data_IF_755447492813
#
_entry.id   IF_755447492813
#
_cell.length_a   1.000
_cell.length_b   1.000
_cell.length_c   1.000
_cell.angle_alpha   90.00
_cell.angle_beta   90.00
_cell.angle_gamma   90.00
#
_symmetry.space_group_name_H-M   'P 1'
#
loop_
_entity.id
_entity.type
_entity.pdbx_description
1 polymer ?
#
# COMPACT_ATOMS: atom_id res chain seq x y z
N UNK A 1 -26.60 42.07 -60.46
CA UNK A 1 -26.63 43.67 -59.97
C UNK A 1 -26.05 43.18 -58.45
N UNK A 2 -24.46 43.98 -58.64
CA UNK A 2 -23.59 45.04 -57.23
C UNK A 2 -23.88 44.28 -55.74
N UNK A 3 -23.16 44.25 -55.25
CA UNK A 3 -22.01 44.84 -55.12
C UNK A 3 -20.69 44.41 -54.35
N UNK A 4 -19.19 44.20 -54.69
CA UNK A 4 -18.42 44.08 -54.04
C UNK A 4 -17.58 45.13 -53.12
N UNK A 5 -16.76 44.70 -52.04
CA UNK A 5 -16.23 45.47 -51.47
C UNK A 5 -16.43 44.99 -49.82
N UNK A 6 -15.45 44.63 -49.06
CA UNK A 6 -14.40 44.81 -48.37
C UNK A 6 -13.76 43.69 -47.30
N UNK A 7 -12.56 43.18 -48.50
CA UNK A 7 -11.52 42.48 -47.74
C UNK A 7 -10.53 43.82 -47.22
N UNK A 8 -10.43 43.74 -45.96
CA UNK A 8 -8.68 44.21 -45.50
C UNK A 8 -9.00 44.67 -43.69
N UNK A 9 -7.94 44.52 -43.71
CA UNK A 9 -7.76 44.70 -41.91
C UNK A 9 -8.34 43.17 -41.02
N UNK A 10 -8.00 42.37 -40.69
CA UNK A 10 -7.29 41.55 -39.50
C UNK A 10 -6.56 40.66 -39.36
N UNK A 11 -5.24 41.41 -39.92
CA UNK A 11 -3.88 40.80 -39.53
C UNK A 11 -2.98 41.66 -38.48
N UNK A 12 -2.94 41.17 -37.63
CA UNK A 12 -1.82 41.48 -36.41
C UNK A 12 -2.72 41.88 -34.89
N UNK A 13 -2.53 40.39 -34.20
CA UNK A 13 -2.70 40.21 -33.14
C UNK A 13 -2.95 38.57 -31.86
N UNK A 14 -2.23 37.72 -32.82
CA UNK A 14 -2.16 36.48 -32.42
C UNK A 14 -0.83 35.72 -32.27
N UNK A 15 -0.24 36.49 -32.63
CA UNK A 15 1.60 36.13 -32.10
C UNK A 15 2.10 36.38 -30.91
N UNK A 16 1.69 37.13 -30.24
CA UNK A 16 2.25 37.36 -28.51
C UNK A 16 2.03 36.56 -27.71
N UNK A 17 0.35 35.78 -27.39
CA UNK A 17 0.16 35.35 -26.78
C UNK A 17 0.33 33.35 -26.56
N UNK A 18 0.69 33.01 -27.34
CA UNK A 18 0.80 32.19 -27.86
C UNK A 18 2.45 31.52 -27.22
N UNK A 19 3.52 32.79 -27.24
CA UNK A 19 4.75 32.28 -26.67
C UNK A 19 4.64 32.77 -25.47
N UNK A 20 3.94 33.54 -25.01
CA UNK A 20 3.79 33.61 -23.81
C UNK A 20 3.34 32.61 -22.63
N UNK A 21 2.31 31.60 -23.14
CA UNK A 21 1.76 30.81 -22.70
C UNK A 21 2.44 29.38 -22.62
N UNK A 22 3.65 29.47 -23.99
CA UNK A 22 4.39 28.56 -23.78
C UNK A 22 6.27 28.30 -22.78
N UNK A 23 5.53 29.97 -22.72
CA UNK A 23 6.82 30.48 -21.09
C UNK A 23 6.63 30.14 -20.08
N UNK A 24 5.16 30.27 -20.05
CA UNK A 24 4.73 29.73 -18.49
C UNK A 24 4.70 28.27 -18.44
N UNK A 25 4.36 27.69 -19.27
CA UNK A 25 3.79 26.32 -19.34
C UNK A 25 6.01 25.38 -19.17
N UNK A 26 6.97 26.38 -19.88
CA UNK A 26 8.24 25.77 -19.56
C UNK A 26 8.58 26.07 -18.53
N UNK A 27 8.40 27.25 -17.55
CA UNK A 27 9.02 27.80 -16.49
C UNK A 27 8.14 26.82 -14.98
N UNK A 28 6.95 26.34 -15.41
CA UNK A 28 6.29 25.61 -14.42
C UNK A 28 6.61 24.31 -14.79
N UNK A 29 7.11 23.85 -15.82
CA UNK A 29 7.90 22.59 -15.77
C UNK A 29 9.11 22.58 -15.08
N UNK A 30 9.73 23.22 -15.45
CA UNK A 30 11.49 23.57 -14.72
C UNK A 30 10.83 23.82 -13.20
N UNK A 31 9.94 24.64 -12.81
CA UNK A 31 9.62 24.58 -11.56
C UNK A 31 9.50 23.21 -10.81
N UNK A 32 8.08 22.51 -11.65
CA UNK A 32 8.06 20.88 -10.83
C UNK A 32 9.46 20.20 -10.84
N UNK A 33 10.23 20.37 -12.30
CA UNK A 33 11.75 19.59 -12.17
C UNK A 33 12.48 19.55 -10.59
N UNK A 34 12.09 20.88 -10.68
CA UNK A 34 13.11 21.60 -9.43
C UNK A 34 12.94 21.09 -8.17
N UNK A 35 11.48 21.34 -8.13
CA UNK A 35 11.21 20.65 -6.66
C UNK A 35 11.15 19.25 -6.57
N UNK A 36 11.11 18.39 -7.60
CA UNK A 36 11.93 16.92 -7.67
C UNK A 36 13.09 16.68 -7.36
N UNK A 37 13.67 17.50 -7.61
CA UNK A 37 15.10 17.09 -7.34
C UNK A 37 15.98 17.57 -5.74
N UNK A 38 14.73 18.30 -4.94
CA UNK A 38 15.78 18.45 -3.87
C UNK A 38 14.89 18.09 -2.91
N UNK A 39 14.50 17.01 -2.46
CA UNK A 39 13.80 16.39 -1.48
C UNK A 39 14.49 14.62 -1.98
N UNK A 40 15.53 14.91 -2.35
CA UNK A 40 16.74 13.39 -1.80
C UNK A 40 17.68 13.97 -0.94
N UNK A 41 16.94 14.01 0.03
CA UNK A 41 18.32 14.26 1.49
C UNK A 41 19.06 12.98 1.46
N UNK A 42 20.29 12.84 1.22
CA UNK A 42 21.14 11.80 1.16
C UNK A 42 21.31 11.81 2.73
N UNK A 43 21.23 10.52 3.28
CA UNK A 43 21.34 10.39 4.45
C UNK A 43 22.55 9.19 4.73
N UNK A 44 23.74 9.79 5.17
CA UNK A 44 25.49 9.87 5.48
C UNK A 44 25.62 8.09 5.26
N UNK A 45 24.69 7.28 4.92
CA UNK A 45 24.36 5.70 5.23
C UNK A 45 24.69 5.11 4.08
N UNK A 46 24.17 6.04 2.63
CA UNK A 46 23.63 5.40 1.44
C UNK A 46 22.55 4.93 1.06
N UNK A 47 21.44 4.90 2.26
CA UNK A 47 19.73 4.21 2.43
C UNK A 47 19.33 5.78 1.39
N UNK A 48 18.44 5.26 0.48
CA UNK A 48 17.40 6.09 -0.54
C UNK A 48 16.61 5.94 0.39
N UNK A 49 16.36 6.98 1.47
CA UNK A 49 14.75 6.89 1.95
C UNK A 49 13.79 7.18 1.06
N UNK A 50 12.86 6.45 0.96
CA UNK A 50 11.42 6.45 -0.12
C UNK A 50 10.78 6.75 1.37
N UNK A 51 10.51 8.18 1.17
CA UNK A 51 9.15 8.75 1.73
C UNK A 51 8.12 7.56 2.45
N UNK A 52 7.63 7.54 3.53
CA UNK A 52 6.10 6.90 3.31
C UNK A 52 5.14 7.49 2.53
N UNK A 53 4.31 6.11 1.76
CA UNK A 53 3.65 7.05 0.96
C UNK A 53 2.25 7.18 1.75
N UNK A 54 2.18 7.07 3.38
CA UNK A 54 1.21 7.65 3.75
C UNK A 54 1.49 8.61 5.00
N UNK A 55 1.38 9.77 5.12
CA UNK A 55 0.78 10.57 6.12
C UNK A 55 0.69 10.28 7.10
N UNK A 56 1.12 9.87 8.38
CA UNK A 56 1.23 9.45 9.50
C UNK A 56 1.45 8.21 10.00
N UNK A 57 2.89 7.37 9.36
CA UNK A 57 2.99 5.69 9.32
C UNK A 57 4.31 5.88 10.54
N UNK A 58 3.60 5.95 11.58
CA UNK A 58 5.16 5.34 12.68
C UNK A 58 5.86 4.27 12.21
N UNK A 59 7.30 4.47 11.97
CA UNK A 59 8.04 3.19 12.15
C UNK A 59 8.92 2.93 13.22
N UNK A 60 7.83 2.67 14.28
CA UNK A 60 8.38 1.70 15.53
C UNK A 60 7.43 0.69 16.08
N UNK A 61 8.36 -0.54 15.84
CA UNK A 61 7.86 -1.28 16.60
C UNK A 61 8.22 -1.61 17.79
N UNK A 62 7.13 -1.73 18.73
CA UNK A 62 7.62 -2.13 20.46
C UNK A 62 7.22 -3.54 20.45
N UNK A 63 8.37 -4.34 21.70
CA UNK A 63 8.50 -5.71 21.45
C UNK A 63 7.42 -6.64 21.07
N UNK A 64 6.17 -6.04 21.87
CA UNK A 64 4.70 -6.40 21.99
C UNK A 64 4.43 -6.79 20.40
N UNK A 65 4.43 -5.83 19.53
CA UNK A 65 3.85 -5.87 18.36
C UNK A 65 5.10 -6.39 17.30
N UNK A 66 6.27 -6.79 17.74
CA UNK A 66 6.76 -7.93 17.37
C UNK A 66 6.57 -9.43 17.40
N UNK A 67 5.76 -9.66 18.56
CA UNK A 67 5.80 -10.98 18.66
C UNK A 67 4.03 -11.31 17.58
N UNK A 68 3.59 -10.35 17.63
CA UNK A 68 2.36 -10.54 16.91
C UNK A 68 2.56 -10.79 15.56
N UNK A 69 3.64 -9.65 14.73
CA UNK A 69 3.87 -9.63 13.44
C UNK A 69 4.93 -11.01 13.53
N UNK A 70 5.59 -11.71 14.21
CA UNK A 70 6.53 -12.92 13.96
C UNK A 70 5.43 -13.99 14.08
N UNK A 71 3.99 -14.04 14.11
CA UNK A 71 3.21 -14.77 14.47
C UNK A 71 2.41 -14.46 12.55
N UNK A 72 2.18 -13.60 11.96
CA UNK A 72 2.02 -13.44 10.72
C UNK A 72 2.57 -14.13 9.79
N UNK A 73 3.76 -13.49 10.26
CA UNK A 73 5.18 -14.26 9.31
C UNK A 73 5.36 -15.74 9.56
N UNK A 74 4.84 -16.31 10.09
CA UNK A 74 4.97 -18.05 10.38
C UNK A 74 3.27 -18.41 9.60
N UNK A 75 2.56 -17.27 9.66
CA UNK A 75 1.51 -18.44 8.97
C UNK A 75 1.64 -17.87 7.17
N UNK A 76 2.37 -16.66 6.96
CA UNK A 76 2.70 -16.24 5.39
C UNK A 76 3.54 -17.98 4.79
N UNK A 77 4.84 -18.27 5.97
CA UNK A 77 5.34 -19.49 5.39
C UNK A 77 4.58 -20.82 5.53
N UNK A 78 3.38 -20.84 6.17
CA UNK A 78 2.70 -22.01 6.31
C UNK A 78 1.43 -22.07 5.60
N UNK A 79 1.00 -20.70 4.61
CA UNK A 79 0.32 -21.00 3.40
C UNK A 79 1.10 -21.63 2.24
N UNK A 80 2.25 -21.20 2.07
CA UNK A 80 3.25 -21.68 0.91
C UNK A 80 3.43 -23.17 0.95
N UNK A 81 4.01 -23.38 1.95
CA UNK A 81 4.13 -24.80 2.79
C UNK A 81 2.83 -26.09 2.34
N UNK A 82 1.39 -25.23 2.55
CA UNK A 82 0.26 -26.31 2.49
C UNK A 82 -0.23 -25.79 1.15
N UNK A 83 0.51 -25.60 0.31
CA UNK A 83 -0.26 -25.06 -0.93
C UNK A 83 -1.25 -24.23 -1.09
N UNK A 84 -1.96 -23.54 -0.26
CA UNK A 84 -2.80 -22.87 -0.14
C UNK A 84 -3.06 -21.85 -0.59
N UNK A 85 -1.72 -21.13 -0.57
CA UNK A 85 -1.72 -19.57 -1.80
C UNK A 85 -0.11 -19.26 -1.83
N UNK A 86 -0.39 -17.33 -1.51
CA UNK A 86 0.90 -16.92 -1.77
C UNK A 86 1.74 -16.55 -0.47
N UNK A 87 2.84 -15.72 -0.42
CA UNK A 87 3.28 -15.95 1.08
C UNK A 87 3.41 -14.43 2.09
N UNK A 88 1.84 -15.16 2.25
CA UNK A 88 0.85 -13.83 3.20
C UNK A 88 -0.18 -14.21 3.65
N UNK A 89 0.20 -13.62 5.54
CA UNK A 89 -0.36 -13.98 6.47
C UNK A 89 -0.86 -12.69 7.23
N UNK A 90 -1.38 -13.05 8.46
CA UNK A 90 -2.66 -12.31 8.92
C UNK A 90 -3.20 -12.23 10.49
N UNK A 91 -2.72 -11.75 11.73
CA UNK A 91 -3.10 -12.05 12.84
C UNK A 91 -3.94 -11.00 13.04
N UNK A 92 -5.33 -11.23 13.83
CA UNK A 92 -6.10 -10.41 14.07
C UNK A 92 -6.02 -10.66 16.14
N UNK A 93 -5.91 -9.53 16.78
CA UNK A 93 -5.34 -9.27 18.02
C UNK A 93 -6.55 -9.05 18.74
N UNK A 94 -7.09 -9.49 20.31
CA UNK A 94 -8.08 -8.35 21.03
C UNK A 94 -7.70 -8.72 22.72
N UNK A 95 -7.32 -7.55 22.98
CA UNK A 95 -6.80 -7.42 24.46
C UNK A 95 -5.51 -7.98 24.55
N UNK A 96 -4.36 -8.00 24.04
CA UNK A 96 -4.11 -8.54 23.79
C UNK A 96 -3.33 -10.14 23.61
N UNK A 97 -4.40 -10.68 22.95
CA UNK A 97 -4.37 -12.39 22.70
C UNK A 97 -4.83 -12.66 21.52
N UNK A 98 -4.47 -13.40 20.85
CA UNK A 98 -4.58 -13.61 19.27
C UNK A 98 -5.79 -14.22 19.13
N UNK A 99 -6.89 -13.87 18.10
CA UNK A 99 -8.19 -13.95 18.25
C UNK A 99 -8.02 -15.17 16.84
N UNK A 100 -7.40 -14.80 15.76
CA UNK A 100 -7.28 -15.76 14.80
C UNK A 100 -5.67 -15.16 14.21
N UNK A 101 -5.60 -16.65 13.58
CA UNK A 101 -4.18 -16.46 12.39
C UNK A 101 -4.64 -16.96 11.49
N UNK A 102 -4.76 -16.00 10.32
CA UNK A 102 -4.31 -16.88 8.76
C UNK A 102 -3.43 -16.39 7.87
N UNK A 103 -3.43 -17.68 6.85
CA UNK A 103 -2.88 -17.11 5.72
C UNK A 103 -3.20 -17.11 4.64
N UNK A 104 -2.94 -16.63 2.94
CA UNK A 104 -3.61 -16.13 1.72
C UNK A 104 -3.75 -17.53 1.58
N UNK A 105 -5.45 -18.17 0.80
CA UNK A 105 -6.34 -19.46 1.09
C UNK A 105 -6.82 -19.09 -0.74
N UNK A 106 -6.39 -18.21 -1.35
CA UNK A 106 -6.53 -17.86 -2.50
C UNK A 106 -6.82 -19.40 -3.57
N UNK A 107 -5.56 -20.00 -2.99
CA UNK A 107 -5.62 -21.67 -4.58
C UNK A 107 -6.17 -22.30 -3.81
N UNK A 108 -6.42 -22.48 -2.53
CA UNK A 108 -7.21 -23.19 -1.63
C UNK A 108 -8.83 -23.66 -1.76
N UNK A 109 -9.04 -22.06 -1.80
CA UNK A 109 -10.24 -21.44 -2.33
C UNK A 109 -11.01 -21.48 -3.03
N UNK A 110 -10.01 -21.10 -4.28
CA UNK A 110 -10.17 -20.66 -5.86
C UNK A 110 -11.12 -19.11 -5.77
N UNK A 111 -10.02 -18.73 -4.87
CA UNK A 111 -11.40 -17.05 -4.51
C UNK A 111 -10.24 -15.77 -4.55
N UNK A 112 -10.14 -15.24 -5.47
CA UNK A 112 -8.92 -14.10 -5.84
C UNK A 112 -8.98 -13.25 -4.61
N UNK A 113 -10.10 -13.40 -3.95
CA UNK A 113 -10.14 -12.37 -2.68
C UNK A 113 -9.85 -13.04 -1.67
N UNK A 114 -9.46 -14.03 -1.69
CA UNK A 114 -9.17 -14.70 0.08
C UNK A 114 -7.74 -14.81 0.10
N UNK A 115 -7.35 -13.36 0.23
CA UNK A 115 -6.27 -12.88 1.09
C UNK A 115 -6.32 -13.04 2.59
N UNK A 116 -4.47 -13.34 3.06
CA UNK A 116 -5.08 -13.73 4.64
C UNK A 116 -5.49 -12.44 5.21
N UNK A 117 -5.67 -11.17 4.81
CA UNK A 117 -6.15 -9.85 5.88
C UNK A 117 -7.55 -10.63 5.68
N UNK A 118 -8.32 -10.39 5.02
CA UNK A 118 -9.58 -10.41 4.40
C UNK A 118 -10.08 -11.41 4.88
N UNK A 119 -9.30 -12.96 5.45
CA UNK A 119 -9.83 -14.16 5.80
C UNK A 119 -9.82 -14.01 7.06
N UNK A 120 -8.44 -13.21 7.35
CA UNK A 120 -8.70 -13.16 9.00
C UNK A 120 -9.79 -11.85 9.56
N UNK A 121 -10.12 -11.09 8.68
CA UNK A 121 -11.23 -10.34 8.88
C UNK A 121 -12.59 -11.16 9.56
N UNK A 122 -12.90 -12.33 8.56
CA UNK A 122 -13.93 -12.78 8.32
C UNK A 122 -14.14 -13.84 9.28
N UNK A 123 -12.84 -14.20 9.61
CA UNK A 123 -12.52 -15.72 10.87
C UNK A 123 -12.91 -14.81 12.61
N UNK A 124 -11.87 -13.72 12.35
CA UNK A 124 -12.02 -12.84 13.47
C UNK A 124 -13.86 -12.35 13.73
N UNK A 125 -14.56 -11.65 12.99
CA UNK A 125 -15.76 -11.54 13.21
C UNK A 125 -16.59 -12.58 13.19
N UNK A 126 -16.52 -13.55 12.73
CA UNK A 126 -17.58 -15.30 13.19
C UNK A 126 -17.14 -15.53 14.54
N UNK A 127 -15.79 -15.42 14.98
CA UNK A 127 -15.24 -15.98 16.17
C UNK A 127 -15.87 -15.09 17.38
N UNK A 128 -15.66 -13.50 17.11
CA UNK A 128 -16.15 -12.84 18.26
C UNK A 128 -17.46 -12.35 17.80
N UNK A 129 -18.45 -12.77 16.86
CA UNK A 129 -19.78 -12.64 16.93
C UNK A 129 -19.76 -11.23 16.88
N UNK A 130 -19.00 -10.29 15.80
CA UNK A 130 -19.10 -8.96 15.12
C UNK A 130 -19.13 -8.77 14.13
N UNK A 131 -19.31 -7.90 13.55
CA UNK A 131 -19.42 -7.14 12.57
C UNK A 131 -18.10 -5.65 12.44
N UNK A 132 -17.76 -5.32 13.11
CA UNK A 132 -16.75 -4.42 13.87
C UNK A 132 -15.80 -4.65 14.69
N UNK A 133 -14.40 -4.58 14.35
CA UNK A 133 -13.50 -4.97 15.23
C UNK A 133 -12.49 -3.71 15.42
N UNK A 134 -13.14 -2.93 16.15
CA UNK A 134 -12.71 -1.47 16.55
C UNK A 134 -12.21 -1.82 17.87
N UNK A 135 -12.07 -2.43 18.37
CA UNK A 135 -11.19 -2.86 19.70
C UNK A 135 -10.20 -4.20 19.34
N UNK A 136 -10.23 -4.33 18.07
CA UNK A 136 -9.39 -5.06 17.72
C UNK A 136 -8.02 -4.88 16.94
N UNK A 137 -7.14 -5.39 16.73
CA UNK A 137 -5.84 -4.97 15.84
C UNK A 137 -5.40 -6.03 14.97
N UNK A 138 -4.42 -5.67 14.05
CA UNK A 138 -4.42 -6.26 12.71
C UNK A 138 -2.78 -6.43 12.69
N UNK A 139 -2.15 -7.08 12.47
CA UNK A 139 -0.75 -7.79 12.12
C UNK A 139 -0.86 -8.32 10.93
N UNK A 140 -0.24 -7.80 9.72
CA UNK A 140 -0.07 -7.99 8.60
C UNK A 140 1.19 -8.36 7.98
N UNK A 141 1.84 -9.65 7.28
CA UNK A 141 3.39 -9.89 6.70
C UNK A 141 3.57 -8.85 6.26
N UNK A 142 2.89 -8.57 5.25
CA UNK A 142 3.16 -7.75 4.17
C UNK A 142 2.15 -6.34 4.09
N UNK A 143 2.51 -5.06 3.68
CA UNK A 143 1.93 -3.92 3.31
C UNK A 143 0.54 -4.31 2.05
N UNK A 144 -0.86 -4.29 3.36
CA UNK A 144 -2.15 -4.64 2.45
C UNK A 144 -2.47 -4.02 1.26
N UNK A 145 -2.81 -5.01 0.24
CA UNK A 145 -3.11 -4.36 -1.05
C UNK A 145 -4.56 -3.29 -0.75
N UNK A 146 -4.89 -2.27 -1.98
CA UNK A 146 -5.88 -1.44 -1.68
C UNK A 146 -7.45 -2.38 -1.64
N UNK A 147 -7.45 -3.48 -2.02
CA UNK A 147 -8.40 -4.42 -1.50
C UNK A 147 -8.63 -4.57 0.03
N UNK A 148 -7.15 -5.53 0.71
CA UNK A 148 -7.25 -5.84 1.93
C UNK A 148 -7.63 -4.44 2.81
N UNK A 149 -6.46 -3.38 2.62
CA UNK A 149 -6.80 -2.17 3.00
C UNK A 149 -8.24 -1.69 3.18
N UNK A 150 -8.97 -1.44 1.96
CA UNK A 150 -10.00 -1.03 1.93
C UNK A 150 -11.46 -2.13 2.91
N UNK A 151 -11.30 -3.27 3.13
CA UNK A 151 -11.51 -4.29 3.93
C UNK A 151 -11.78 -4.73 5.46
N UNK A 152 -10.04 -4.28 6.38
CA UNK A 152 -9.64 -3.34 6.90
C UNK A 152 -10.33 -2.12 7.66
N UNK A 153 -10.03 -1.22 6.25
CA UNK A 153 -11.04 0.28 7.18
C UNK A 153 -12.48 0.22 7.11
N UNK A 154 -12.99 -1.11 6.51
CA UNK A 154 -14.90 -1.08 6.53
C UNK A 154 -14.73 -1.66 7.87
N UNK A 155 -14.00 -2.78 8.23
CA UNK A 155 -14.10 -3.74 9.47
C UNK A 155 -13.84 -2.61 10.85
N UNK A 156 -13.37 -1.28 10.41
CA UNK A 156 -12.89 -0.61 11.91
C UNK A 156 -11.84 -1.41 12.38
N UNK A 157 -11.14 -1.93 12.39
CA UNK A 157 -9.61 -2.28 12.95
C UNK A 157 -8.92 -1.05 13.56
N UNK A 158 -8.79 -0.65 14.60
CA UNK A 158 -7.97 0.34 15.17
C UNK A 158 -7.01 0.75 15.32
N UNK A 159 -6.01 -0.39 14.65
CA UNK A 159 -4.35 -0.32 14.40
C UNK A 159 -3.56 -1.88 13.40
N UNK A 160 -3.33 -1.26 12.51
CA UNK A 160 -2.58 -1.84 11.62
C UNK A 160 -0.97 -1.55 11.64
N UNK A 161 -0.37 -2.96 11.98
CA UNK A 161 0.85 -3.30 11.48
C UNK A 161 1.19 -4.19 11.00
N UNK A 162 2.29 -3.92 9.89
CA UNK A 162 2.71 -4.23 8.95
C UNK A 162 4.04 -5.36 8.72
N UNK A 163 4.65 -5.56 8.13
CA UNK A 163 5.85 -5.77 7.96
C UNK A 163 6.81 -5.75 6.73
N UNK A 164 6.80 -6.39 5.69
CA UNK A 164 6.97 -6.15 4.31
C UNK A 164 6.33 -5.24 3.58
N UNK A 165 7.29 -4.14 3.21
CA UNK A 165 6.94 -2.94 1.97
C UNK A 165 6.02 -4.02 1.05
N UNK A 166 5.02 -3.28 0.26
CA UNK A 166 4.66 -3.69 -1.55
C UNK A 166 5.80 -4.11 -2.62
N UNK A 167 6.48 -3.49 -2.05
CA UNK A 167 8.23 -3.80 -3.26
C UNK A 167 8.55 -4.71 -3.04
N UNK A 168 8.61 -5.35 -2.06
CA UNK A 168 9.00 -7.07 -1.46
C UNK A 168 8.04 -7.76 -2.02
N UNK A 169 7.00 -7.63 -2.35
CA UNK A 169 6.19 -8.37 -2.92
C UNK A 169 6.20 -8.32 -4.68
N UNK A 170 6.19 -6.82 -4.75
CA UNK A 170 6.77 -7.04 -6.92
C UNK A 170 7.73 -7.33 -6.81
N UNK A 171 8.79 -6.96 -6.20
CA UNK A 171 9.96 -7.80 -6.48
C UNK A 171 10.05 -8.83 -7.21
N UNK A 172 8.67 -10.33 -6.43
CA UNK A 172 8.84 -11.69 -7.41
C UNK A 172 7.36 -11.49 -7.85
N UNK A 173 6.98 -10.46 -8.95
CA UNK A 173 5.78 -11.02 -9.83
C UNK A 173 4.32 -10.58 -9.27
N UNK A 174 4.45 -10.19 -8.24
CA UNK A 174 3.17 -9.82 -7.94
C UNK A 174 2.56 -8.23 -8.37
N UNK A 175 1.49 -8.16 -8.80
CA UNK A 175 0.85 -6.81 -9.53
C UNK A 175 -0.14 -6.19 -9.22
N UNK A 176 -0.54 -7.00 -8.08
CA UNK A 176 -2.07 -6.37 -6.91
C UNK A 176 -1.64 -5.11 -6.76
N UNK A 177 -0.57 -4.89 -6.23
CA UNK A 177 0.23 -3.36 -5.67
C UNK A 177 -0.16 -2.37 -6.29
N UNK A 178 -1.54 -1.76 -6.48
CA UNK A 178 -1.57 -0.45 -7.64
C UNK A 178 -1.06 0.27 -6.63
N UNK A 179 0.26 0.74 -6.37
CA UNK A 179 0.60 1.58 -5.33
C UNK A 179 -0.11 3.12 -5.28
N UNK A 180 -0.65 3.48 -6.52
CA UNK A 180 -1.11 5.42 -6.97
C UNK A 180 -2.82 5.22 -6.16
N UNK A 181 -3.28 4.06 -5.95
CA UNK A 181 -4.13 3.84 -5.56
C UNK A 181 -4.33 4.14 -3.63
N UNK A 182 -3.80 3.90 -2.95
CA UNK A 182 -3.30 4.23 -2.34
C UNK A 182 -2.86 5.17 -1.40
N UNK A 183 -2.41 6.01 -2.53
CA UNK A 183 -1.21 7.32 -2.65
C UNK A 183 -2.21 8.33 -2.75
N UNK A 184 -3.04 8.06 -3.62
CA UNK A 184 -3.90 9.40 -4.73
C UNK A 184 -4.84 9.98 -4.24
N UNK A 185 -5.72 9.63 -3.27
CA UNK A 185 -6.81 9.82 -2.94
C UNK A 185 -6.82 10.64 -0.94
N UNK A 186 -7.39 12.02 -1.15
CA UNK A 186 -7.86 12.44 0.12
C UNK A 186 -8.41 11.46 1.18
N UNK A 187 -9.47 10.47 0.72
CA UNK A 187 -10.04 10.05 1.24
C UNK A 187 -9.67 9.00 2.52
N UNK A 188 -8.78 7.82 1.65
CA UNK A 188 -7.54 7.45 2.27
C UNK A 188 -7.09 7.88 3.56
N UNK A 189 -6.50 9.16 3.66
CA UNK A 189 -6.09 10.41 4.50
C UNK A 189 -6.92 10.74 5.48
N UNK A 190 -8.04 10.41 5.33
CA UNK A 190 -8.96 10.44 6.65
C UNK A 190 -9.83 9.31 7.58
N UNK A 191 -8.90 8.39 6.83
CA UNK A 191 -9.24 7.21 8.12
C UNK A 191 -7.92 7.21 9.36
N UNK A 192 -9.31 7.06 10.43
CA UNK A 192 -8.77 7.05 11.69
C UNK A 192 -8.77 5.58 11.84
N UNK A 193 -7.57 5.21 11.12
CA UNK A 193 -6.71 4.23 11.48
C UNK A 193 -5.44 4.42 11.99
N UNK A 194 -5.12 3.89 13.31
CA UNK A 194 -3.56 3.90 13.17
C UNK A 194 -2.64 2.73 12.36
N UNK A 195 -1.61 3.29 11.37
CA UNK A 195 -1.08 2.21 10.51
C UNK A 195 0.42 2.69 11.21
N UNK A 196 1.02 1.54 11.55
CA UNK A 196 2.41 0.97 11.62
C UNK A 196 3.13 0.32 10.55
N UNK A 197 4.42 0.86 10.49
CA UNK A 197 5.34 -0.39 9.79
C UNK A 197 6.30 -0.52 10.64
N UNK A 198 6.54 -2.16 10.29
CA UNK A 198 7.48 -2.83 11.28
C UNK A 198 9.03 -2.27 11.06
N UNK A 199 9.82 -1.79 11.85
CA UNK A 199 11.11 -1.19 12.04
C UNK A 199 12.23 -2.60 11.95
N UNK A 200 13.53 -2.55 11.68
CA UNK A 200 14.64 -3.52 11.74
C UNK A 200 14.43 -4.95 11.78
N UNK A 201 14.49 -5.46 12.84
CA UNK A 201 14.36 -7.36 12.53
C UNK A 201 13.11 -7.48 12.02
N UNK A 202 12.14 -6.88 12.32
CA UNK A 202 10.45 -7.06 11.97
C UNK A 202 10.48 -6.95 10.86
N UNK A 203 10.98 -6.24 9.97
CA UNK A 203 10.71 -5.60 8.88
C UNK A 203 11.37 -6.94 7.71
N UNK A 204 12.81 -6.92 8.27
CA UNK A 204 13.91 -7.79 7.56
C UNK A 204 13.05 -9.59 8.00
N UNK A 205 12.75 -10.16 9.03
CA UNK A 205 11.91 -11.38 8.52
C UNK A 205 10.79 -11.27 7.63
N UNK A 206 9.99 -10.30 7.49
CA UNK A 206 8.45 -10.28 6.72
C UNK A 206 8.99 -9.96 5.44
N UNK A 207 9.85 -9.20 5.13
CA UNK A 207 10.85 -9.17 3.44
C UNK A 207 11.83 -10.64 3.28
N UNK A 208 12.25 -11.52 4.00
CA UNK A 208 12.99 -12.98 3.88
C UNK A 208 11.55 -14.05 3.53
N UNK A 209 10.57 -14.18 3.31
CA UNK A 209 9.22 -14.96 3.32
C UNK A 209 9.09 -14.54 1.61
N UNK A 210 9.72 -13.30 0.85
CA UNK A 210 9.24 -13.27 -0.21
C UNK A 210 10.59 -14.17 -0.80
N UNK A 211 12.07 -13.46 -0.52
CA UNK A 211 13.03 -14.33 -1.15
C UNK A 211 12.60 -16.05 -0.82
N UNK A 212 12.41 -16.34 0.39
CA UNK A 212 12.64 -18.01 0.68
C UNK A 212 11.30 -18.69 -0.07
N UNK A 213 10.08 -18.16 -0.26
CA UNK A 213 9.32 -18.89 -0.79
C UNK A 213 9.33 -18.76 -2.28
N UNK A 214 10.00 -17.53 -3.01
CA UNK A 214 9.34 -17.54 -4.71
C UNK A 214 8.98 -18.63 -5.58
N UNK A 215 10.22 -19.74 -5.37
CA UNK A 215 10.12 -20.85 -5.87
C UNK A 215 9.13 -21.56 -5.40
N UNK A 216 8.25 -21.69 -4.67
CA UNK A 216 7.81 -22.57 -3.57
C UNK A 216 6.18 -22.52 -3.77
N UNK A 217 5.48 -21.29 -4.61
CA UNK A 217 4.12 -21.10 -4.84
C UNK A 217 4.14 -21.13 -6.19
N UNK A 218 2.68 -20.92 -6.41
CA UNK A 218 2.29 -21.25 -7.78
C UNK A 218 1.90 -19.23 -7.91
N UNK A 219 2.12 -18.87 -8.92
CA UNK A 219 1.48 -17.33 -9.42
C UNK A 219 0.14 -17.58 -9.60
N UNK A 220 -0.74 -16.82 -8.98
CA UNK A 220 -1.89 -16.52 -9.67
C UNK A 220 -2.59 -15.09 -10.16
#
# INVERSE_FOLDING_TARGET
>A
MFFLSSFYWFHCSFSCSFIDILIEIFEYQSYFCYMFFFSVLESKDGAIAVASAFPGHTEAVEDRDHKFLSKAVEEAYKGVDCGDGGPFGAVVVHNNEIVVSCHNMVLKHRDPTAHAEVTAIREACKKLKKIELSDCEMYASCEPCPMCFGAIYLSRVKKLVYGAKAEAAIAIGFDDFIADALRGTAIYQKAHLEIVRADGNGAVIAEQVFEKTKEKFRMY
#
